data_IF_468586487880
#
_entry.id   IF_468586487880
#
_cell.length_a   1.000
_cell.length_b   1.000
_cell.length_c   1.000
_cell.angle_alpha   90.00
_cell.angle_beta   90.00
_cell.angle_gamma   90.00
#
_symmetry.space_group_name_H-M   'P 1'
#
loop_
_entity.id
_entity.type
_entity.pdbx_description
1 polymer ?
#
# COMPACT_ATOMS: atom_id res chain seq x y z
N UNK A 1 3.63 -25.90 -20.58
CA UNK A 1 3.35 -23.95 -20.80
C UNK A 1 4.31 -23.27 -19.29
N UNK A 2 5.70 -23.05 -20.05
CA UNK A 2 6.47 -22.58 -18.29
C UNK A 2 5.52 -21.43 -18.61
N UNK A 3 5.16 -21.09 -17.20
CA UNK A 3 4.22 -20.11 -16.64
C UNK A 3 5.23 -19.08 -16.57
N UNK A 4 5.01 -18.26 -17.01
CA UNK A 4 5.97 -16.90 -16.50
C UNK A 4 6.28 -16.77 -15.43
N UNK A 5 7.38 -16.56 -15.21
CA UNK A 5 7.85 -16.29 -13.29
C UNK A 5 7.76 -15.16 -12.84
N UNK A 6 6.64 -14.70 -12.86
CA UNK A 6 6.18 -13.10 -12.09
C UNK A 6 6.44 -13.27 -10.86
N UNK A 7 7.54 -13.66 -10.20
CA UNK A 7 8.27 -13.67 -9.37
C UNK A 7 9.27 -12.40 -9.40
N UNK A 8 9.92 -11.99 -10.51
CA UNK A 8 10.28 -11.06 -10.34
C UNK A 8 10.59 -10.07 -9.71
N UNK A 9 11.10 -9.19 -8.70
CA UNK A 9 10.86 -8.21 -7.83
C UNK A 9 10.84 -6.74 -8.43
N UNK A 10 11.48 -6.77 -9.74
CA UNK A 10 11.29 -5.17 -10.38
C UNK A 10 9.78 -5.09 -11.06
N UNK A 11 9.15 -6.44 -11.71
CA UNK A 11 7.99 -6.11 -12.03
C UNK A 11 6.58 -6.08 -11.06
N UNK A 12 6.92 -6.73 -9.73
CA UNK A 12 5.95 -6.86 -8.72
C UNK A 12 6.08 -5.24 -8.59
N UNK A 13 7.17 -4.38 -8.09
CA UNK A 13 6.95 -3.06 -7.81
C UNK A 13 6.37 -2.28 -8.35
N UNK A 14 6.66 -2.98 -10.04
CA UNK A 14 5.58 -1.84 -11.44
C UNK A 14 3.97 -2.10 -11.17
N UNK A 15 3.83 -3.25 -10.52
CA UNK A 15 2.35 -3.47 -10.33
C UNK A 15 1.69 -2.90 -8.86
N UNK A 16 2.43 -2.72 -8.11
CA UNK A 16 2.33 -2.16 -6.84
C UNK A 16 2.17 -0.76 -7.00
N UNK A 17 3.28 -0.04 -7.72
CA UNK A 17 3.72 1.59 -8.26
C UNK A 17 1.79 1.58 -9.04
N UNK A 18 1.89 0.98 -10.23
CA UNK A 18 0.62 1.10 -10.72
C UNK A 18 -0.57 1.24 -10.02
N UNK A 19 -0.84 -0.29 -8.95
CA UNK A 19 -2.34 0.06 -9.13
C UNK A 19 -2.26 0.81 -7.36
N UNK A 20 -1.66 1.25 -6.59
CA UNK A 20 -0.97 1.95 -5.43
C UNK A 20 -1.55 3.24 -6.47
N UNK A 21 -1.02 3.83 -7.30
CA UNK A 21 -1.39 5.04 -8.29
C UNK A 21 -3.02 5.24 -8.34
N UNK A 22 -3.54 4.11 -9.28
CA UNK A 22 -4.79 3.81 -9.23
C UNK A 22 -6.10 3.83 -8.31
N UNK A 23 -5.55 3.52 -7.05
CA UNK A 23 -6.36 3.47 -5.88
C UNK A 23 -6.33 4.90 -5.28
N UNK A 24 -4.88 5.53 -5.74
CA UNK A 24 -4.83 7.45 -5.54
C UNK A 24 -5.55 8.16 -5.99
N UNK A 25 -5.46 7.72 -7.50
CA UNK A 25 -6.63 8.35 -8.14
C UNK A 25 -7.79 8.35 -8.23
N UNK A 26 -8.63 7.16 -7.70
CA UNK A 26 -10.15 6.79 -7.52
C UNK A 26 -10.47 7.39 -6.33
N UNK A 27 -9.39 7.69 -5.08
CA UNK A 27 -9.58 8.45 -4.05
C UNK A 27 -9.72 9.91 -4.42
N UNK A 28 -8.83 10.26 -5.18
CA UNK A 28 -9.14 12.00 -5.22
C UNK A 28 -10.10 12.46 -6.98
N UNK A 29 -10.35 11.32 -7.46
CA UNK A 29 -11.50 11.97 -8.57
C UNK A 29 -12.61 11.47 -7.87
N UNK A 30 -12.70 10.62 -6.99
CA UNK A 30 -14.50 10.18 -6.92
C UNK A 30 -14.97 9.87 -5.36
N UNK A 31 -13.97 10.24 -4.56
CA UNK A 31 -14.46 10.19 -3.11
C UNK A 31 -13.75 11.90 -2.01
N UNK A 32 -13.01 12.19 -2.99
CA UNK A 32 -12.14 13.25 -2.19
C UNK A 32 -13.77 14.29 -1.08
N UNK A 33 -14.23 13.56 -0.14
CA UNK A 33 -14.86 14.07 0.45
C UNK A 33 -14.26 14.47 1.54
N UNK A 34 -14.61 15.42 2.55
CA UNK A 34 -13.81 15.88 3.84
C UNK A 34 -13.42 14.49 4.84
N UNK A 35 -14.66 13.50 4.95
CA UNK A 35 -14.22 12.20 6.08
C UNK A 35 -13.39 11.50 5.36
N UNK A 36 -13.28 11.20 3.65
CA UNK A 36 -12.26 10.25 3.35
C UNK A 36 -10.62 10.92 3.50
N UNK A 37 -10.61 12.37 3.34
CA UNK A 37 -9.26 13.02 3.64
C UNK A 37 -9.11 12.67 4.83
N UNK A 38 -9.40 12.54 6.31
CA UNK A 38 -9.25 12.14 7.13
C UNK A 38 -8.44 10.88 7.58
N UNK A 39 -9.13 10.23 6.76
CA UNK A 39 -8.78 8.43 6.31
C UNK A 39 -7.53 8.55 5.43
N UNK A 40 -7.49 8.86 4.62
CA UNK A 40 -6.21 8.88 3.73
C UNK A 40 -4.86 9.45 4.70
N UNK A 41 -5.51 10.90 5.39
CA UNK A 41 -4.36 11.30 6.31
C UNK A 41 -3.79 10.15 6.86
N UNK A 42 -4.42 8.90 7.33
CA UNK A 42 -3.90 7.99 8.07
C UNK A 42 -2.72 7.07 7.73
N UNK A 43 -3.28 7.19 5.97
CA UNK A 43 -2.69 5.87 5.20
C UNK A 43 -0.93 6.86 4.93
N UNK A 44 -1.33 8.26 4.44
CA UNK A 44 -0.09 8.99 4.14
C UNK A 44 0.84 9.09 5.45
N UNK A 45 0.36 9.19 6.90
CA UNK A 45 1.08 9.09 7.70
C UNK A 45 2.02 8.04 7.84
N UNK A 46 1.50 7.05 7.81
CA UNK A 46 2.83 5.68 7.88
C UNK A 46 3.18 5.50 6.78
N UNK A 47 3.07 6.25 5.26
CA UNK A 47 3.87 5.77 4.52
C UNK A 47 4.97 6.94 4.86
N UNK A 48 4.93 8.03 5.10
CA UNK A 48 5.83 9.19 5.10
C UNK A 48 6.85 8.77 6.57
N UNK A 49 6.04 8.36 7.76
CA UNK A 49 6.93 7.21 9.02
C UNK A 49 8.16 6.53 8.34
N UNK A 50 7.42 5.82 7.07
CA UNK A 50 8.14 4.43 6.83
C UNK A 50 9.38 5.10 6.20
N UNK A 51 9.20 6.31 5.77
CA UNK A 51 9.94 6.93 4.84
C UNK A 51 10.98 7.18 5.57
N UNK A 52 10.55 8.21 7.19
CA UNK A 52 11.33 8.43 8.03
C UNK A 52 12.32 7.15 9.04
N UNK A 53 11.21 6.47 8.98
CA UNK A 53 12.02 5.66 9.56
C UNK A 53 13.67 4.69 8.95
N UNK A 54 13.35 4.80 7.75
CA UNK A 54 14.33 4.28 6.92
C UNK A 54 15.14 5.27 6.80
N UNK A 55 15.27 6.28 6.63
CA UNK A 55 16.11 7.30 6.80
C UNK A 55 17.03 6.99 7.57
N UNK A 56 16.16 7.45 8.96
CA UNK A 56 17.20 7.48 9.92
C UNK A 56 18.00 6.36 10.19
N UNK A 57 17.59 4.81 10.10
CA UNK A 57 18.75 3.66 9.87
C UNK A 57 19.36 3.37 8.48
N UNK A 58 18.94 4.18 7.70
CA UNK A 58 20.17 4.34 6.36
C UNK A 58 21.19 5.75 6.72
N UNK A 59 20.88 6.55 8.03
CA UNK A 59 21.92 7.40 8.20
C UNK A 59 21.91 8.99 7.17
N UNK A 60 20.52 8.90 6.08
CA UNK A 60 20.01 10.05 5.50
C UNK A 60 19.63 10.95 6.57
N UNK A 61 19.97 12.42 6.28
CA UNK A 61 19.25 13.44 6.96
C UNK A 61 17.92 13.71 6.89
N UNK A 62 17.15 14.04 7.26
CA UNK A 62 15.61 14.55 7.34
C UNK A 62 15.85 15.94 7.44
N UNK A 63 15.45 16.99 6.22
CA UNK A 63 15.88 17.85 6.46
C UNK A 63 14.32 18.83 6.55
N UNK A 64 13.22 17.43 5.97
CA UNK A 64 11.66 18.23 6.31
C UNK A 64 10.43 17.25 6.60
N UNK A 65 9.83 17.63 7.49
CA UNK A 65 8.93 16.12 7.25
C UNK A 65 7.53 17.02 7.80
N UNK A 66 6.84 17.03 6.33
CA UNK A 66 5.66 17.50 6.51
C UNK A 66 4.82 16.78 6.37
N UNK A 67 4.10 15.99 7.35
CA UNK A 67 2.94 15.33 7.53
C UNK A 67 1.02 15.75 6.96
N UNK A 68 1.17 16.88 8.42
CA UNK A 68 -0.31 17.91 7.76
C UNK A 68 -0.08 18.92 6.57
N UNK A 69 0.21 18.35 5.52
CA UNK A 69 0.26 19.15 4.62
C UNK A 69 -1.06 18.57 3.18
N UNK A 70 -1.14 19.93 2.80
CA UNK A 70 -2.06 18.85 1.11
C UNK A 70 -1.34 17.83 0.39
N UNK A 71 0.00 17.76 0.62
CA UNK A 71 1.26 16.90 -0.18
C UNK A 71 1.98 16.24 1.01
N UNK A 72 1.74 15.22 1.63
CA UNK A 72 2.94 14.83 2.69
C UNK A 72 3.88 14.60 1.87
N UNK A 73 5.10 14.52 2.67
CA UNK A 73 6.49 14.13 1.71
C UNK A 73 7.10 14.97 3.20
N UNK A 74 8.33 13.49 3.21
CA UNK A 74 9.28 13.73 3.63
C UNK A 74 10.96 14.05 2.70
N UNK A 75 11.15 15.22 3.41
CA UNK A 75 12.36 15.54 2.39
C UNK A 75 13.66 15.17 2.91
N UNK A 76 14.50 14.52 2.24
CA UNK A 76 16.04 14.20 3.15
C UNK A 76 17.40 14.43 2.23
N UNK A 77 18.47 14.52 3.01
CA UNK A 77 19.27 14.21 1.69
C UNK A 77 19.92 12.81 1.10
N UNK A 78 20.71 12.91 0.64
CA UNK A 78 21.50 11.54 0.15
C UNK A 78 21.73 10.52 1.58
N UNK A 79 21.55 9.42 1.62
CA UNK A 79 21.67 8.26 2.17
C UNK A 79 23.37 8.22 2.44
N UNK A 80 24.10 8.19 3.66
CA UNK A 80 25.27 7.44 3.96
C UNK A 80 25.63 6.10 3.08
N UNK A 81 24.75 4.94 3.28
CA UNK A 81 24.27 4.00 1.92
C UNK A 81 23.81 4.37 0.60
N UNK A 82 25.30 5.09 -0.24
CA UNK A 82 24.53 5.30 -1.63
C UNK A 82 23.98 4.09 -2.68
N UNK A 83 23.14 4.25 -3.06
CA UNK A 83 22.13 3.16 -3.90
C UNK A 83 21.33 2.09 -3.09
N UNK A 84 22.03 1.55 -2.42
CA UNK A 84 21.07 0.64 -1.09
C UNK A 84 20.05 1.11 -0.17
N UNK A 85 20.81 2.35 0.49
CA UNK A 85 20.18 2.76 1.26
C UNK A 85 18.46 3.99 0.66
N UNK A 86 19.05 4.72 -0.64
CA UNK A 86 18.16 4.70 -1.23
C UNK A 86 17.23 3.95 -2.23
N UNK A 87 17.23 2.81 -2.60
CA UNK A 87 16.34 1.29 -2.19
C UNK A 87 15.17 1.50 -1.42
N UNK A 88 16.20 1.11 -0.17
CA UNK A 88 15.73 0.83 1.28
C UNK A 88 14.72 2.13 1.23
N UNK A 89 15.00 2.95 1.22
CA UNK A 89 14.37 4.13 1.79
C UNK A 89 12.75 4.52 0.46
N UNK A 90 13.13 4.07 -0.48
CA UNK A 90 12.05 3.98 -1.86
C UNK A 90 10.90 2.93 -1.61
N UNK A 91 11.24 1.88 -0.88
CA UNK A 91 10.91 0.96 -0.80
C UNK A 91 9.92 0.50 0.58
N UNK A 92 10.55 1.68 1.78
CA UNK A 92 9.84 1.37 3.04
C UNK A 92 8.50 1.54 3.01
N UNK A 93 7.87 2.35 2.31
CA UNK A 93 6.30 2.15 2.43
C UNK A 93 5.74 0.86 1.85
N UNK A 94 6.05 0.02 1.19
CA UNK A 94 5.46 -1.29 1.18
C UNK A 94 5.47 -2.20 2.65
N UNK A 95 6.55 -1.94 3.10
CA UNK A 95 7.07 -2.90 4.81
C UNK A 95 6.81 -2.11 5.73
N UNK A 96 6.54 -0.50 5.75
CA UNK A 96 6.10 -0.28 7.12
C UNK A 96 4.40 -0.02 6.76
N UNK A 97 3.74 -0.09 5.56
CA UNK A 97 1.96 -0.72 5.29
C UNK A 97 2.24 -1.72 5.11
N UNK A 98 2.68 -2.84 5.77
CA UNK A 98 2.21 -4.36 5.71
C UNK A 98 2.68 -4.96 7.25
N UNK A 99 3.25 -3.91 7.76
CA UNK A 99 4.09 -4.51 8.87
C UNK A 99 2.48 -3.39 10.18
N UNK A 100 2.65 -2.34 9.69
CA UNK A 100 1.50 -1.45 10.31
C UNK A 100 0.02 -2.35 10.16
N UNK A 101 -0.47 -2.77 9.46
CA UNK A 101 -1.91 -3.73 9.29
C UNK A 101 -1.66 -5.36 9.88
N UNK A 102 -0.64 -5.78 9.52
CA UNK A 102 0.06 -6.89 10.64
C UNK A 102 -0.24 -6.36 12.27
N UNK A 103 0.25 -5.86 12.09
CA UNK A 103 0.29 -4.83 14.07
C UNK A 103 -0.74 -4.87 14.33
N UNK A 104 -1.59 -3.93 14.14
CA UNK A 104 -3.04 -3.83 14.30
C UNK A 104 -3.84 -5.25 14.28
N UNK A 105 -3.92 -6.23 13.00
CA UNK A 105 -4.34 -6.97 13.24
C UNK A 105 -4.29 -8.26 14.35
N UNK A 106 -2.67 -8.33 14.64
CA UNK A 106 -2.56 -9.15 15.96
C UNK A 106 -2.78 -8.38 17.36
N UNK A 107 -2.64 -7.38 17.77
CA UNK A 107 -2.63 -6.33 18.64
C UNK A 107 -3.49 -5.99 19.10
N UNK A 108 -4.29 -4.80 17.86
CA UNK A 108 -5.99 -4.64 18.37
C UNK A 108 -7.24 -5.41 17.79
N UNK A 109 -7.34 -5.73 16.51
CA UNK A 109 -8.01 -6.79 16.21
C UNK A 109 -7.69 -8.68 16.93
N UNK A 110 -6.85 -8.47 17.66
CA UNK A 110 -6.50 -10.17 18.03
C UNK A 110 -7.15 -11.57 17.15
N UNK A 111 -6.38 -11.14 15.64
CA UNK A 111 -6.20 -11.97 14.33
C UNK A 111 -7.46 -12.38 14.33
N UNK A 112 -8.42 -11.17 14.43
CA UNK A 112 -9.41 -11.40 13.70
C UNK A 112 -9.72 -12.20 12.00
N UNK A 113 -8.81 -11.26 11.50
CA UNK A 113 -8.63 -11.40 10.33
C UNK A 113 -7.53 -12.23 9.59
N UNK A 114 -7.68 -13.54 9.00
CA UNK A 114 -6.60 -14.09 8.66
C UNK A 114 -6.11 -13.67 6.98
N UNK A 115 -4.87 -12.89 6.86
CA UNK A 115 -4.33 -12.53 5.65
C UNK A 115 -2.80 -13.56 5.54
N UNK A 116 -3.46 -14.51 4.24
CA UNK A 116 -2.52 -15.46 3.88
C UNK A 116 -1.91 -15.20 2.91
N UNK A 117 -0.91 -15.35 2.89
CA UNK A 117 0.13 -15.06 2.19
C UNK A 117 0.10 -15.77 0.74
N UNK A 118 0.09 -15.29 -0.45
CA UNK A 118 -0.17 -15.69 -1.20
C UNK A 118 1.18 -16.35 -2.19
N UNK A 119 1.30 -18.02 -2.52
CA UNK A 119 2.37 -17.69 -3.39
C UNK A 119 2.74 -17.58 -4.98
N UNK A 120 1.22 -17.21 -4.98
CA UNK A 120 1.11 -17.33 -6.94
C UNK A 120 0.56 -16.56 -6.81
N UNK A 121 0.41 -15.54 -8.09
CA UNK A 121 -0.77 -14.69 -8.89
C UNK A 121 -1.93 -15.28 -8.92
N UNK A 122 -2.86 -16.38 -8.42
CA UNK A 122 -3.78 -17.10 -8.61
C UNK A 122 -4.57 -16.47 -6.88
N UNK A 123 -3.93 -16.81 -6.46
CA UNK A 123 -4.06 -16.73 -4.75
C UNK A 123 -3.95 -15.21 -4.29
N UNK A 124 -3.47 -14.43 -5.40
CA UNK A 124 -2.82 -12.91 -5.23
C UNK A 124 -4.16 -12.44 -5.75
N UNK A 125 -4.75 -12.71 -6.59
CA UNK A 125 -6.50 -12.38 -7.11
C UNK A 125 -7.82 -12.90 -6.12
N UNK A 126 -7.73 -14.21 -6.01
CA UNK A 126 -8.60 -15.15 -4.65
C UNK A 126 -8.56 -13.95 -3.50
N UNK A 127 -7.42 -13.61 -2.89
CA UNK A 127 -7.30 -13.28 -1.73
C UNK A 127 -8.12 -12.11 -1.51
N UNK A 128 -8.20 -11.46 -1.88
CA UNK A 128 -9.70 -9.94 -1.43
C UNK A 128 -11.22 -10.69 -1.53
N UNK A 129 -11.47 -12.09 -2.44
CA UNK A 129 -12.61 -12.73 -2.35
C UNK A 129 -12.42 -13.42 -0.76
N UNK A 130 -11.53 -13.92 -0.24
CA UNK A 130 -11.33 -14.69 0.69
C UNK A 130 -11.84 -13.27 2.05
N UNK A 131 -10.82 -12.41 1.99
CA UNK A 131 -10.77 -11.74 2.63
C UNK A 131 -12.32 -10.61 3.01
N UNK A 132 -13.36 -11.07 2.01
CA UNK A 132 -14.48 -10.31 2.23
C UNK A 132 -15.71 -11.42 2.62
N UNK A 133 -14.98 -12.93 2.63
CA UNK A 133 -16.03 -13.59 3.44
C UNK A 133 -15.78 -13.66 4.52
N UNK A 134 -14.60 -13.34 5.06
CA UNK A 134 -14.19 -12.92 6.79
C UNK A 134 -15.27 -11.63 7.45
N UNK A 135 -15.63 -10.92 6.27
CA UNK A 135 -16.62 -9.73 7.23
C UNK A 135 -17.92 -10.31 7.56
N UNK A 136 -18.01 -9.41 9.13
CA UNK A 136 -19.29 -9.71 9.87
C UNK A 136 -19.53 -8.11 10.17
N UNK A 137 -20.29 -7.77 9.51
CA UNK A 137 -20.72 -6.13 9.80
C UNK A 137 -21.03 -5.75 10.75
N UNK A 138 -21.55 -6.67 11.77
CA UNK A 138 -22.51 -6.56 13.12
C UNK A 138 -20.73 -6.44 14.28
N UNK A 139 -19.46 -6.72 13.81
CA UNK A 139 -18.29 -6.68 14.45
C UNK A 139 -17.79 -5.50 14.57
N UNK A 140 -17.27 -4.85 15.22
CA UNK A 140 -16.55 -3.19 15.29
C UNK A 140 -14.88 -3.93 14.45
N UNK A 141 -14.25 -4.72 15.14
CA UNK A 141 -13.40 -5.08 13.80
C UNK A 141 -13.28 -4.91 12.30
N UNK A 142 -14.47 -5.30 11.77
CA UNK A 142 -14.83 -5.34 10.34
C UNK A 142 -14.53 -3.92 10.10
N UNK A 143 -15.76 -2.80 10.94
CA UNK A 143 -15.29 -1.46 10.36
C UNK A 143 -14.30 -1.30 10.17
N UNK A 144 -13.08 -0.99 11.34
CA UNK A 144 -11.79 -0.85 11.54
C UNK A 144 -11.09 -1.08 10.67
N UNK A 145 -10.98 -2.68 10.34
CA UNK A 145 -10.24 -3.28 9.19
C UNK A 145 -10.70 -2.16 7.65
N UNK A 146 -11.87 -2.19 7.56
CA UNK A 146 -12.45 -1.75 5.84
C UNK A 146 -11.78 -0.49 6.29
N UNK A 147 -11.41 0.46 7.06
CA UNK A 147 -11.17 1.48 7.13
C UNK A 147 -9.75 1.70 6.94
N UNK A 148 -9.12 0.99 7.28
CA UNK A 148 -7.66 0.89 6.87
C UNK A 148 -7.56 0.19 5.88
N UNK A 149 -8.18 -0.65 5.26
CA UNK A 149 -8.00 -1.04 3.68
C UNK A 149 -8.82 -0.28 2.56
N UNK A 150 -9.19 0.48 2.86
CA UNK A 150 -9.28 1.79 2.12
C UNK A 150 -8.57 3.02 2.41
N UNK A 151 -7.23 2.57 3.01
CA UNK A 151 -6.32 3.65 2.98
C UNK A 151 -5.13 2.76 2.54
N UNK A 152 -5.36 1.26 2.42
CA UNK A 152 -4.13 1.15 2.12
C UNK A 152 -3.17 1.17 0.60
N UNK A 153 -4.04 2.11 0.08
CA UNK A 153 -3.35 2.78 -1.16
C UNK A 153 -2.33 3.77 -1.17
N UNK A 154 -3.24 4.61 -0.08
CA UNK A 154 -2.00 5.78 0.27
C UNK A 154 -0.49 5.43 0.92
N UNK A 155 -0.67 4.21 1.84
CA UNK A 155 0.32 3.55 3.13
C UNK A 155 1.21 2.44 2.14
N UNK A 156 0.82 2.11 1.46
CA UNK A 156 1.50 0.68 0.85
C UNK A 156 2.01 1.31 -0.67
N UNK A 157 1.17 1.91 -1.70
CA UNK A 157 1.17 2.41 -2.73
C UNK A 157 2.56 3.51 -3.20
N UNK A 158 3.35 3.20 -4.05
CA UNK A 158 4.65 3.97 -3.83
C UNK A 158 4.16 4.80 -4.98
N UNK A 159 5.40 5.97 -4.39
CA UNK A 159 5.09 7.78 -5.22
C UNK A 159 5.63 7.57 -6.60
N UNK A 160 5.23 8.66 -7.35
CA UNK A 160 6.65 8.64 -8.37
C UNK A 160 7.58 9.52 -7.95
N UNK A 161 7.95 9.80 -6.75
CA UNK A 161 8.90 10.21 -6.35
C UNK A 161 10.24 9.25 -5.86
N UNK A 162 9.23 8.00 -5.28
CA UNK A 162 9.77 6.76 -5.05
C UNK A 162 10.33 6.24 -5.88
N UNK A 163 9.63 6.27 -7.01
CA UNK A 163 9.74 4.89 -8.35
C UNK A 163 11.42 6.18 -8.82
N UNK A 164 11.59 7.54 -9.08
CA UNK A 164 12.28 8.04 -9.75
C UNK A 164 14.08 8.03 -8.96
N UNK A 165 13.78 7.80 -7.67
CA UNK A 165 14.76 7.73 -6.73
C UNK A 165 15.65 6.41 -6.95
N UNK A 166 14.70 4.87 -7.12
CA UNK A 166 15.24 3.95 -7.65
C UNK A 166 15.41 3.56 -9.06
N UNK A 167 15.10 3.92 -10.18
CA UNK A 167 14.40 3.50 -11.21
C UNK A 167 15.82 2.54 -11.92
N UNK A 168 17.07 3.57 -11.77
CA UNK A 168 18.08 2.18 -12.42
C UNK A 168 18.29 0.45 -11.70
N UNK A 169 17.55 0.81 -10.44
CA UNK A 169 17.88 -0.86 -10.00
C UNK A 169 16.22 -1.08 -9.58
N UNK A 170 15.45 -0.66 -10.29
CA UNK A 170 14.48 -1.01 -10.70
C UNK A 170 14.63 -1.59 -12.03
N UNK A 171 15.34 -1.62 -12.55
CA UNK A 171 15.46 -2.61 -14.05
C UNK A 171 16.41 -3.65 -14.06
N UNK A 172 17.21 -3.67 -12.78
CA UNK A 172 17.73 -4.49 -12.52
C UNK A 172 16.88 -5.50 -12.10
N UNK A 173 15.94 -4.88 -11.05
CA UNK A 173 15.14 -5.87 -10.56
C UNK A 173 14.13 -6.65 -11.56
N UNK A 174 14.22 -6.41 -12.55
CA UNK A 174 13.36 -7.11 -14.00
C UNK A 174 14.01 -8.43 -13.99
N UNK A 175 15.15 -8.53 -13.09
CA UNK A 175 16.01 -10.08 -13.52
C UNK A 175 16.08 -10.41 -12.47
N UNK A 176 15.93 -10.19 -11.29
CA UNK A 176 15.94 -10.37 -9.97
C UNK A 176 15.15 -11.19 -9.21
N UNK A 177 15.01 -12.38 -8.71
CA UNK A 177 14.32 -13.15 -7.93
C UNK A 177 14.75 -13.23 -6.70
N UNK A 178 13.70 -12.68 -5.47
CA UNK A 178 13.89 -13.56 -4.40
C UNK A 178 12.82 -13.82 -3.85
N UNK A 179 12.80 -15.09 -3.67
CA UNK A 179 12.18 -16.33 -2.99
C UNK A 179 11.44 -15.97 -1.67
N UNK A 180 12.40 -14.88 -0.49
CA UNK A 180 12.14 -14.77 0.71
C UNK A 180 10.85 -13.51 0.63
N UNK A 181 10.96 -12.68 -0.08
CA UNK A 181 10.43 -10.87 -0.38
C UNK A 181 9.42 -11.43 -1.43
N UNK A 182 9.39 -11.96 -2.47
CA UNK A 182 8.32 -12.63 -3.60
C UNK A 182 6.70 -12.80 -2.97
N UNK A 183 6.73 -13.55 -1.59
CA UNK A 183 5.14 -13.57 -1.29
C UNK A 183 4.86 -12.64 -0.45
N UNK A 184 5.34 -11.67 0.03
CA UNK A 184 5.16 -10.26 0.65
C UNK A 184 4.72 -9.28 -0.32
N UNK A 185 5.60 -8.93 -1.20
CA UNK A 185 5.17 -8.18 -2.70
C UNK A 185 3.47 -8.71 -3.19
N UNK A 186 3.19 -10.14 -3.23
CA UNK A 186 2.09 -10.32 -3.35
C UNK A 186 1.00 -9.98 -2.44
N UNK A 187 1.37 -10.39 -1.31
CA UNK A 187 0.55 -9.70 -0.25
C UNK A 187 0.30 -8.34 -0.35
N UNK A 188 1.28 -7.31 -0.64
CA UNK A 188 0.81 -6.12 -0.87
C UNK A 188 -0.33 -5.71 -1.72
N UNK A 189 0.23 -6.33 -3.51
CA UNK A 189 -0.42 -6.33 -4.63
C UNK A 189 -2.08 -6.59 -3.59
N UNK A 190 -2.08 -8.31 -3.40
CA UNK A 190 -3.62 -8.55 -2.94
C UNK A 190 -4.54 -7.11 -1.97
N UNK A 191 -3.23 -6.41 -1.20
CA UNK A 191 -4.19 -5.46 -0.20
C UNK A 191 -4.45 -4.08 -1.12
N UNK A 192 -4.10 -4.21 -1.97
CA UNK A 192 -4.31 -2.95 -2.97
C UNK A 192 -5.01 -3.57 -3.95
N UNK A 193 -5.41 -4.80 -4.67
CA UNK A 193 -6.48 -4.90 -5.17
C UNK A 193 -7.79 -5.02 -4.64
N UNK A 194 -7.65 -5.74 -3.56
CA UNK A 194 -9.22 -5.35 -2.36
C UNK A 194 -9.20 -3.52 -1.96
N UNK A 195 -8.32 -3.09 -1.93
CA UNK A 195 -8.72 -1.38 -2.19
C UNK A 195 -9.34 -0.57 -3.27
N UNK A 196 -8.99 -1.04 -3.66
CA UNK A 196 -9.68 -0.86 -5.39
C UNK A 196 -10.81 -1.21 -5.57
N UNK A 197 -11.15 -2.49 -5.17
CA UNK A 197 -12.60 -3.19 -5.22
C UNK A 197 -13.50 -2.29 -4.22
N UNK A 198 -12.92 -1.91 -3.07
CA UNK A 198 -13.75 -1.25 -2.07
C UNK A 198 -14.05 0.06 -2.25
N UNK A 199 -13.43 0.85 -3.07
CA UNK A 199 -13.18 1.87 -3.36
C UNK A 199 -14.28 2.06 -4.57
N UNK A 200 -14.13 1.21 -5.06
CA UNK A 200 -15.15 1.39 -6.48
C UNK A 200 -16.53 1.05 -5.72
N UNK A 201 -16.83 -0.19 -5.31
CA UNK A 201 -17.89 -0.31 -4.66
C UNK A 201 -18.30 0.78 -3.56
N UNK A 202 -17.94 1.56 -3.07
CA UNK A 202 -17.98 2.71 -2.14
C UNK A 202 -18.55 3.77 -3.47
N UNK A 203 -17.67 4.15 -4.60
CA UNK A 203 -18.21 4.81 -5.21
C UNK A 203 -19.53 4.87 -6.52
N UNK A 204 -19.93 3.79 -6.14
CA UNK A 204 -21.56 2.91 -6.64
C UNK A 204 -22.61 3.11 -5.97
N UNK A 205 -22.04 2.96 -4.11
CA UNK A 205 -23.41 3.01 -3.47
C UNK A 205 -23.52 4.54 -3.51
N UNK A 206 -22.27 5.41 -3.23
CA UNK A 206 -22.58 6.90 -3.29
C UNK A 206 -23.55 7.14 -4.72
N UNK A 207 -22.92 7.17 -5.50
CA UNK A 207 -24.03 7.36 -7.08
C UNK A 207 -24.92 7.15 -7.07
N UNK A 208 -25.84 5.68 -6.27
CA UNK A 208 -26.79 4.94 -6.67
C UNK A 208 -27.46 5.96 -5.24
N UNK A 209 -27.36 6.38 -4.04
CA UNK A 209 -27.99 7.55 -3.04
C UNK A 209 -28.18 9.09 -3.74
N UNK A 210 -27.11 9.41 -4.44
CA UNK A 210 -27.28 10.78 -5.40
C UNK A 210 -28.26 10.56 -5.86
N UNK A 211 -28.51 9.17 -6.47
CA UNK A 211 -29.39 8.88 -7.93
C UNK A 211 -30.95 9.22 -7.48
N UNK A 212 -31.38 8.22 -6.17
CA UNK A 212 -32.30 8.32 -5.61
C UNK A 212 -33.01 9.59 -4.75
N UNK A 213 -31.79 10.48 -4.80
CA UNK A 213 -32.09 12.33 -3.86
C UNK A 213 -32.69 12.91 -4.94
N UNK A 214 -33.09 12.78 -6.62
CA UNK A 214 -32.78 13.83 -7.07
C UNK A 214 -34.37 12.97 -7.83
#
# INVERSE_FOLDING_TARGET
MSYLDVSNLGFLIIIISLVGYLSNWLNVCWLNFRITQWLYFLGAFIHELSHAILCILTGAKIVEFKVFSRQPHVSHLSSRLPLIGQLLISIAPIFGGLFFLYAINYYLLQNYFVLAVPQDIWQVLAMPVGLFYQFNFLQWQTWLFLILMINSGAMIGLSWQDLKNFWPLLLIGLFVNAPFVTPYLFLAISLLVCNVILQLMLILIIKLILLFRR
#
